data_IF_695755827670
#
_entry.id   IF_695755827670
#
_cell.length_a   1.000
_cell.length_b   1.000
_cell.length_c   1.000
_cell.angle_alpha   90.00
_cell.angle_beta   90.00
_cell.angle_gamma   90.00
#
_symmetry.space_group_name_H-M   'P 1'
#
loop_
_entity.id
_entity.type
_entity.pdbx_description
1 polymer ?
#
# COMPACT_ATOMS: atom_id res chain seq x y z
N UNK A 1 -8.79 -8.33 27.88
CA UNK A 1 -8.83 -7.65 27.00
C UNK A 1 -9.19 -6.23 26.99
N UNK A 2 -8.15 -5.71 25.93
CA UNK A 2 -7.65 -3.89 25.70
C UNK A 2 -8.71 -3.62 26.19
N UNK A 3 -8.42 -1.87 26.70
CA UNK A 3 -9.90 -0.97 27.00
C UNK A 3 -9.13 0.22 26.67
N UNK A 4 -10.15 1.11 25.88
CA UNK A 4 -10.02 2.15 25.51
C UNK A 4 -9.15 3.49 26.48
N UNK A 5 -8.31 4.31 25.66
CA UNK A 5 -7.07 4.90 26.45
C UNK A 5 -7.75 6.02 26.61
N UNK A 6 -7.69 7.49 27.85
CA UNK A 6 -8.16 8.48 27.87
C UNK A 6 -6.86 9.52 27.36
N UNK A 7 -6.90 9.24 26.08
CA UNK A 7 -5.84 10.29 25.31
C UNK A 7 -6.72 11.80 24.79
N UNK A 8 -6.21 12.73 25.07
CA UNK A 8 -6.96 13.61 24.33
C UNK A 8 -6.86 13.62 22.82
N UNK A 9 -7.84 14.06 22.52
CA UNK A 9 -7.65 13.70 20.55
C UNK A 9 -6.85 14.73 19.75
N UNK A 10 -6.60 15.95 20.48
CA UNK A 10 -5.70 17.49 20.56
C UNK A 10 -4.07 16.76 20.38
N UNK A 11 -4.49 15.86 21.53
CA UNK A 11 -2.46 14.79 21.10
C UNK A 11 -2.61 13.74 19.83
N UNK A 12 -3.52 13.38 18.84
CA UNK A 12 -3.32 12.77 17.81
C UNK A 12 -3.21 13.49 16.66
N UNK A 13 -2.03 12.90 15.66
CA UNK A 13 -2.32 13.57 14.50
C UNK A 13 -2.33 12.55 13.49
N UNK A 14 -2.56 12.83 12.21
CA UNK A 14 -2.81 11.94 11.17
C UNK A 14 -1.95 12.37 9.86
N UNK A 15 -0.75 11.83 9.72
CA UNK A 15 0.27 12.09 8.37
C UNK A 15 -0.01 11.32 7.25
N UNK A 16 -1.03 11.97 5.81
CA UNK A 16 0.09 10.98 5.07
C UNK A 16 1.02 11.46 4.15
N UNK A 17 1.73 10.28 3.91
CA UNK A 17 2.52 10.37 2.92
C UNK A 17 3.03 10.35 1.70
N UNK A 18 2.45 11.14 0.61
CA UNK A 18 2.61 10.81 -0.55
C UNK A 18 2.83 9.42 -1.42
N UNK A 19 4.54 10.35 -1.21
CA UNK A 19 5.53 9.38 -1.90
C UNK A 19 5.37 8.00 -1.25
N UNK A 20 5.79 8.24 0.20
CA UNK A 20 5.69 6.60 0.98
C UNK A 20 4.29 5.53 1.00
N UNK A 21 3.20 6.70 0.10
CA UNK A 21 1.90 5.39 0.20
C UNK A 21 1.41 5.43 1.36
N UNK A 22 1.53 5.70 2.50
CA UNK A 22 1.24 5.37 4.07
C UNK A 22 0.36 6.54 4.91
N UNK A 23 -0.42 6.11 5.49
CA UNK A 23 -0.79 7.04 6.97
C UNK A 23 -0.33 6.96 7.93
N UNK A 24 0.44 7.62 8.27
CA UNK A 24 0.54 7.70 9.54
C UNK A 24 -0.02 8.26 10.55
N UNK A 25 -0.22 7.60 12.02
CA UNK A 25 -0.91 8.16 13.35
C UNK A 25 -0.21 8.20 14.05
N UNK A 26 0.10 9.88 15.01
CA UNK A 26 0.94 9.63 16.26
C UNK A 26 -0.10 10.23 17.08
N UNK A 27 0.23 9.46 18.13
CA UNK A 27 -0.54 9.92 19.45
C UNK A 27 0.29 10.36 20.48
N UNK A 28 0.16 11.65 21.29
CA UNK A 28 0.99 11.79 22.58
C UNK A 28 0.20 12.66 23.77
N UNK A 29 -0.02 12.26 24.90
CA UNK A 29 -0.28 12.00 26.07
C UNK A 29 -0.05 11.49 26.83
N UNK A 30 -1.07 12.40 28.07
CA UNK A 30 -0.68 11.57 29.84
C UNK A 30 -1.74 10.48 30.37
N UNK A 31 -1.16 9.30 30.34
CA UNK A 31 -2.48 8.17 30.41
C UNK A 31 -2.28 7.66 31.70
N UNK A 32 -3.04 7.54 32.92
CA UNK A 32 -3.16 6.06 33.98
C UNK A 32 -2.35 5.72 33.97
N UNK A 33 -1.27 5.40 34.99
CA UNK A 33 0.20 4.46 35.11
C UNK A 33 -0.06 3.03 35.21
N UNK A 34 -1.50 2.73 35.38
CA UNK A 34 -2.15 1.37 35.16
C UNK A 34 -1.90 0.63 33.67
N UNK A 35 -2.31 1.73 33.21
CA UNK A 35 -2.33 1.14 31.04
C UNK A 35 -0.80 0.74 31.07
N UNK A 36 -0.76 -0.21 30.15
CA UNK A 36 0.70 -0.50 29.69
C UNK A 36 0.77 0.05 28.49
N UNK A 37 1.70 -0.18 27.74
CA UNK A 37 1.54 0.77 26.32
C UNK A 37 0.35 0.67 25.51
N UNK A 38 -0.31 1.74 25.20
CA UNK A 38 -1.05 2.44 23.97
C UNK A 38 -0.78 1.57 22.69
N UNK A 39 -1.43 1.65 22.16
CA UNK A 39 -1.56 1.52 20.19
C UNK A 39 -2.68 1.51 19.75
N UNK A 40 -2.76 1.69 18.19
CA UNK A 40 -3.79 1.91 17.51
C UNK A 40 -4.66 0.68 17.41
N UNK A 41 -5.34 0.41 16.84
CA UNK A 41 -6.12 -0.67 16.37
C UNK A 41 -7.27 0.08 15.48
N UNK A 42 -6.95 -0.69 14.34
CA UNK A 42 -8.23 -0.47 12.91
C UNK A 42 -9.62 -1.10 13.18
N UNK A 43 -10.43 -0.64 13.05
CA UNK A 43 -11.48 -1.07 13.43
C UNK A 43 -12.14 -1.28 12.05
N UNK A 44 -13.31 -2.31 11.42
CA UNK A 44 -13.77 -2.42 10.28
C UNK A 44 -14.97 -1.44 10.10
N UNK A 45 -15.14 -0.63 9.30
CA UNK A 45 -16.17 0.01 8.98
C UNK A 45 -16.07 0.61 7.59
N UNK A 46 -17.48 0.31 7.10
CA UNK A 46 -17.49 0.78 5.55
C UNK A 46 -17.81 2.25 5.51
N UNK A 47 -17.84 3.50 6.13
CA UNK A 47 -17.76 4.34 5.50
C UNK A 47 -16.64 5.37 5.86
N UNK A 48 -15.16 5.15 6.47
CA UNK A 48 -14.14 5.59 6.23
C UNK A 48 -12.92 4.71 7.24
N UNK A 49 -11.82 5.74 7.44
CA UNK A 49 -10.68 5.10 8.12
C UNK A 49 -11.40 5.46 9.85
N UNK A 50 -11.47 4.16 10.50
CA UNK A 50 -12.03 4.57 12.00
C UNK A 50 -10.29 3.62 12.80
N UNK A 51 -10.04 4.57 13.76
CA UNK A 51 -9.33 3.60 14.85
C UNK A 51 -9.56 3.52 16.14
N UNK A 52 -9.04 3.05 17.19
CA UNK A 52 -9.42 2.77 18.59
C UNK A 52 -7.90 3.12 19.37
N UNK A 53 -7.90 3.93 20.10
CA UNK A 53 -6.74 3.89 20.84
C UNK A 53 -6.88 3.29 22.36
N UNK A 54 -6.21 1.80 22.56
CA UNK A 54 -6.35 0.92 23.06
C UNK A 54 -4.83 0.51 23.62
N UNK A 55 -5.26 0.27 25.56
CA UNK A 55 -3.80 -0.93 25.93
C UNK A 55 -4.53 -1.53 26.93
N UNK A 56 -3.78 -2.57 27.62
CA UNK A 56 -3.75 -3.55 28.03
C UNK A 56 -3.62 -2.90 29.89
N UNK A 57 -5.10 -3.05 31.06
CA UNK A 57 -4.55 -2.62 32.08
C UNK A 57 -3.61 -3.37 32.69
N UNK A 58 -2.41 -3.15 33.09
CA UNK A 58 -1.53 -4.12 34.26
C UNK A 58 -2.29 -3.94 35.55
N UNK A 59 -1.77 -5.65 35.98
CA UNK A 59 -2.51 -5.96 37.54
C UNK A 59 -1.14 -5.35 38.72
N UNK A 60 -1.15 -3.99 38.85
CA UNK A 60 -0.53 -3.46 39.60
C UNK A 60 -1.30 -3.20 41.26
N UNK A 61 -0.26 -3.66 42.16
CA UNK A 61 -1.07 -3.84 43.49
C UNK A 61 -1.18 -2.35 44.24
N UNK A 62 -0.46 -1.27 43.56
CA UNK A 62 -0.45 0.46 44.00
C UNK A 62 -0.98 0.92 42.24
N UNK A 63 -1.66 1.88 42.53
CA UNK A 63 -2.15 2.58 41.20
C UNK A 63 -0.87 3.35 40.93
N UNK A 64 -0.28 3.26 40.15
CA UNK A 64 0.87 4.34 39.76
C UNK A 64 0.28 5.83 39.30
N UNK A 65 1.34 6.48 39.14
CA UNK A 65 1.15 7.50 38.63
C UNK A 65 0.91 7.94 37.17
N UNK A 66 0.23 8.98 37.22
CA UNK A 66 0.26 9.14 35.31
C UNK A 66 1.39 9.17 34.82
N UNK A 67 1.96 8.49 33.81
CA UNK A 67 2.74 8.75 32.75
C UNK A 67 2.51 9.50 31.29
N UNK A 68 3.72 9.81 30.95
CA UNK A 68 3.56 10.58 29.05
C UNK A 68 3.37 9.18 28.42
N UNK A 69 2.69 9.29 27.18
CA UNK A 69 2.85 8.39 26.43
C UNK A 69 3.37 9.05 25.09
N UNK A 70 3.81 8.24 23.96
CA UNK A 70 4.19 8.57 22.74
C UNK A 70 4.14 7.03 21.72
N UNK A 71 3.32 6.97 21.01
CA UNK A 71 3.41 6.06 19.82
C UNK A 71 2.93 6.38 18.93
N UNK A 72 2.77 5.58 17.97
CA UNK A 72 2.79 5.68 16.13
C UNK A 72 2.49 4.44 15.74
N UNK A 73 1.87 4.19 14.63
CA UNK A 73 1.48 3.27 14.06
C UNK A 73 0.86 3.81 12.16
N UNK A 74 1.49 2.78 11.43
CA UNK A 74 1.92 2.85 9.78
C UNK A 74 0.84 1.97 9.22
N UNK A 75 -0.32 2.86 8.22
CA UNK A 75 -1.09 1.66 7.79
C UNK A 75 -0.75 2.02 6.38
N UNK A 76 0.04 1.31 5.42
CA UNK A 76 -0.05 1.37 4.54
C UNK A 76 -1.73 1.35 3.45
N UNK A 77 -1.77 3.00 2.54
CA UNK A 77 -3.02 3.19 2.42
C UNK A 77 -2.74 4.25 0.87
N UNK A 78 -3.28 3.60 0.04
CA UNK A 78 -3.51 4.75 -1.20
C UNK A 78 -4.52 5.73 -0.48
N UNK A 79 -4.39 6.90 -0.16
CA UNK A 79 -5.38 8.37 -0.23
C UNK A 79 -4.69 9.31 -1.49
N UNK A 80 -5.66 10.05 -1.64
CA UNK A 80 -7.11 9.72 -1.76
C UNK A 80 -7.81 8.71 -2.40
N UNK A 81 -9.01 8.08 -1.73
CA UNK A 81 -9.57 7.09 -2.34
C UNK A 81 -11.28 7.80 -2.64
N UNK A 82 -12.07 7.66 -3.95
CA UNK A 82 -13.20 7.58 -3.99
C UNK A 82 -14.02 7.50 -3.18
N UNK A 83 -15.28 8.16 -3.23
CA UNK A 83 -16.47 7.90 -2.30
C UNK A 83 -16.23 7.68 -0.58
N UNK A 84 -15.16 7.80 -0.27
CA UNK A 84 -14.31 7.59 1.07
C UNK A 84 -14.19 8.82 1.42
N UNK A 85 -14.05 8.81 3.12
CA UNK A 85 -13.44 10.48 3.53
C UNK A 85 -12.05 9.94 3.44
N UNK A 86 -11.55 11.07 2.90
CA UNK A 86 -10.21 11.32 2.59
C UNK A 86 -9.43 12.95 3.44
N UNK A 87 -10.38 13.45 3.83
CA UNK A 87 -10.40 14.57 5.01
C UNK A 87 -9.91 14.66 6.14
N UNK A 88 -10.47 12.87 6.61
CA UNK A 88 -10.34 12.82 8.45
C UNK A 88 -10.05 11.49 8.68
N UNK A 89 -9.62 11.44 9.76
CA UNK A 89 -9.96 9.49 10.35
C UNK A 89 -10.66 10.01 11.52
N UNK A 90 -11.48 8.74 11.78
CA UNK A 90 -12.09 8.79 12.92
C UNK A 90 -11.31 7.81 14.19
N UNK A 91 -10.87 8.93 14.96
CA UNK A 91 -10.56 8.21 16.46
C UNK A 91 -10.99 7.76 18.40
N UNK A 92 -11.62 6.39 18.08
CA UNK A 92 -12.23 6.27 19.24
C UNK A 92 -10.71 6.12 20.49
N UNK A 93 -11.17 6.57 21.37
CA UNK A 93 -10.87 7.29 23.22
C UNK A 93 -11.61 6.92 23.93
N UNK A 94 -11.28 6.56 24.74
CA UNK A 94 -11.56 6.43 26.62
C UNK A 94 -13.09 8.06 26.53
N UNK A 95 -12.47 9.24 25.98
CA UNK A 95 -13.28 10.38 25.98
C UNK A 95 -14.30 10.49 24.95
N UNK A 96 -14.64 9.40 23.93
CA UNK A 96 -15.24 9.02 22.41
C UNK A 96 -14.84 9.45 21.22
N UNK A 97 -15.47 9.49 20.60
CA UNK A 97 -14.84 9.27 18.96
C UNK A 97 -14.55 10.94 18.76
N UNK A 98 -13.39 10.87 18.33
CA UNK A 98 -13.18 12.55 17.50
C UNK A 98 -12.86 12.26 16.03
N UNK A 99 -13.03 13.31 15.32
CA UNK A 99 -12.18 13.43 13.86
C UNK A 99 -11.17 14.38 13.88
N UNK A 100 -10.47 13.58 13.27
CA UNK A 100 -8.34 13.60 12.76
C UNK A 100 -8.65 14.04 11.68
N UNK A 101 -8.07 15.72 11.73
CA UNK A 101 -7.77 15.87 10.23
C UNK A 101 -6.48 15.36 9.30
N UNK A 102 -6.33 14.70 8.47
CA UNK A 102 -5.43 13.97 7.68
C UNK A 102 -4.25 15.36 7.00
N UNK A 103 -3.69 15.62 7.27
CA UNK A 103 -2.34 16.06 6.98
C UNK A 103 -1.62 15.50 5.99
N UNK A 104 -1.73 16.16 4.32
CA UNK A 104 -1.38 15.47 3.55
C UNK A 104 0.32 15.79 3.28
N UNK A 105 1.32 14.99 3.04
CA UNK A 105 2.56 15.51 3.54
C UNK A 105 3.47 14.78 2.24
N UNK A 106 4.72 15.32 1.80
CA UNK A 106 5.65 14.86 0.41
C UNK A 106 5.29 14.48 -0.44
N UNK A 107 4.12 15.43 -1.46
CA UNK A 107 3.47 15.50 -2.30
C UNK A 107 5.05 15.85 -3.13
N UNK A 108 5.17 15.68 -4.25
CA UNK A 108 5.84 16.03 -5.50
C UNK A 108 5.30 17.53 -5.48
N UNK A 109 6.61 18.72 -5.20
CA UNK A 109 6.58 19.70 -5.45
C UNK A 109 6.67 19.90 -7.42
N UNK A 110 5.84 20.67 -8.14
CA UNK A 110 5.44 20.50 -9.40
C UNK A 110 6.76 20.47 -10.01
N UNK A 111 7.35 19.74 -10.94
CA UNK A 111 8.48 20.10 -11.34
C UNK A 111 9.06 21.18 -12.24
N UNK A 112 9.63 22.12 -11.61
CA UNK A 112 9.87 23.46 -12.13
C UNK A 112 10.35 23.25 -13.43
N UNK A 113 9.50 23.88 -14.43
CA UNK A 113 9.09 24.18 -15.69
C UNK A 113 10.73 23.38 -16.33
N UNK A 114 10.82 22.69 -17.20
CA UNK A 114 12.28 21.97 -17.88
C UNK A 114 11.79 21.49 -18.86
N UNK A 115 11.57 21.56 -20.08
CA UNK A 115 11.28 20.35 -20.76
C UNK A 115 12.07 19.34 -21.06
N UNK A 116 11.24 18.44 -21.38
CA UNK A 116 12.02 17.25 -21.92
C UNK A 116 11.12 16.41 -23.30
N UNK A 117 11.02 16.47 -24.49
CA UNK A 117 11.43 16.29 -25.33
C UNK A 117 10.23 14.74 -25.83
N UNK A 118 9.14 15.58 -26.75
CA UNK A 118 8.65 14.78 -27.25
C UNK A 118 9.65 14.27 -28.68
N UNK A 119 9.98 13.12 -28.80
CA UNK A 119 10.78 12.19 -29.98
C UNK A 119 9.20 11.62 -30.50
N UNK A 120 8.72 12.55 -31.40
CA UNK A 120 7.30 11.42 -32.17
C UNK A 120 8.60 11.32 -33.56
N UNK A 121 8.63 9.99 -33.94
CA UNK A 121 8.66 9.38 -34.45
C UNK A 121 7.77 10.13 -35.97
N UNK A 122 8.68 10.38 -36.56
CA UNK A 122 7.78 10.66 -37.61
C UNK A 122 7.36 9.73 -38.61
N UNK A 123 5.76 9.33 -39.30
CA UNK A 123 5.06 8.57 -40.10
C UNK A 123 3.98 9.28 -40.24
N UNK A 124 3.62 9.36 -41.64
CA UNK A 124 2.71 10.07 -41.93
C UNK A 124 1.05 9.37 -42.46
N UNK A 125 0.16 9.87 -41.81
CA UNK A 125 -1.19 10.14 -42.63
C UNK A 125 -2.56 10.95 -41.35
N UNK A 126 -3.01 11.98 -41.81
CA UNK A 126 -4.25 12.77 -41.35
C UNK A 126 -4.85 12.45 -40.37
N UNK A 127 -5.41 13.46 -39.93
CA UNK A 127 -6.16 13.60 -38.73
C UNK A 127 -7.80 13.24 -38.87
N UNK A 128 -8.35 12.43 -38.14
CA UNK A 128 -9.82 12.94 -37.90
C UNK A 128 -10.42 11.48 -36.81
N UNK A 129 -10.49 12.16 -35.61
CA UNK A 129 -10.74 11.71 -34.53
C UNK A 129 -10.39 12.71 -33.48
N UNK A 130 -10.88 13.04 -33.10
CA UNK A 130 -11.51 13.90 -31.39
C UNK A 130 -11.54 13.15 -30.47
N UNK A 131 -10.58 12.22 -30.43
CA UNK A 131 -10.72 11.32 -29.14
C UNK A 131 -9.90 11.80 -28.12
N UNK A 132 -10.54 12.24 -27.10
CA UNK A 132 -9.76 12.52 -26.14
C UNK A 132 -8.56 11.73 -25.00
N UNK A 133 -7.38 11.57 -25.77
CA UNK A 133 -6.71 10.74 -25.40
C UNK A 133 -6.89 10.45 -23.67
N UNK A 134 -7.29 9.69 -23.00
CA UNK A 134 -7.33 9.30 -21.81
C UNK A 134 -6.13 9.42 -21.74
N UNK A 135 -5.19 10.19 -20.19
CA UNK A 135 -4.26 10.17 -19.96
C UNK A 135 -3.73 8.91 -19.19
N UNK A 136 -3.00 8.03 -19.83
CA UNK A 136 -2.31 6.82 -19.09
C UNK A 136 -0.88 6.85 -18.28
N UNK A 137 -0.90 7.04 -16.97
CA UNK A 137 0.30 6.75 -16.29
C UNK A 137 1.02 5.92 -15.49
N UNK A 138 2.10 5.42 -15.88
CA UNK A 138 2.62 3.94 -15.50
C UNK A 138 3.73 4.46 -14.71
N UNK A 139 3.46 3.65 -13.64
CA UNK A 139 4.48 4.07 -11.86
C UNK A 139 5.73 2.39 -12.28
N UNK A 140 6.41 2.87 -12.44
CA UNK A 140 7.51 1.44 -12.20
C UNK A 140 8.04 1.52 -10.75
N UNK A 141 7.73 0.83 -9.94
CA UNK A 141 8.79 0.43 -8.51
C UNK A 141 9.74 -0.54 -8.70
N UNK A 142 10.98 -0.18 -7.77
CA UNK A 142 11.87 -0.50 -7.33
C UNK A 142 12.00 -2.01 -7.77
N UNK A 143 12.54 -2.70 -8.70
CA UNK A 143 12.26 -4.57 -8.41
C UNK A 143 12.62 -5.15 -6.82
N UNK A 144 11.97 -5.97 -5.87
CA UNK A 144 12.00 -6.53 -5.06
C UNK A 144 12.64 -7.98 -5.54
N UNK A 145 14.11 -7.90 -4.60
CA UNK A 145 14.45 -9.28 -4.96
C UNK A 145 13.78 -11.17 -4.25
N UNK A 146 13.57 -11.52 -4.77
CA UNK A 146 13.04 -13.00 -3.94
C UNK A 146 13.96 -13.96 -4.54
N UNK A 147 13.73 -14.59 -3.49
CA UNK A 147 14.44 -16.25 -3.58
C UNK A 147 13.75 -17.27 -4.09
N UNK A 148 13.29 -18.43 -4.88
CA UNK A 148 12.39 -19.96 -4.67
C UNK A 148 13.43 -20.94 -4.56
N UNK A 149 13.07 -22.02 -3.82
CA UNK A 149 13.81 -23.18 -3.97
C UNK A 149 13.41 -24.16 -4.63
N UNK A 150 13.58 -25.19 -5.12
CA UNK A 150 13.87 -25.73 -6.26
C UNK A 150 11.82 -26.67 -6.34
N UNK A 151 11.77 -26.75 -5.28
CA UNK A 151 10.31 -27.43 -4.90
C UNK A 151 9.50 -27.12 -3.97
N UNK A 152 9.85 -25.20 -3.62
CA UNK A 152 9.16 -24.57 -3.07
C UNK A 152 8.05 -24.00 -3.75
N UNK A 153 6.80 -22.88 -3.05
CA UNK A 153 6.29 -21.85 -3.32
C UNK A 153 6.36 -20.77 -3.00
N UNK A 154 6.93 -19.41 -3.79
CA UNK A 154 7.02 -18.18 -3.65
C UNK A 154 5.29 -17.36 -3.33
N UNK A 155 5.19 -17.02 -1.94
CA UNK A 155 4.08 -16.20 -2.16
C UNK A 155 4.24 -15.05 -2.29
N UNK A 156 3.87 -14.14 -3.41
CA UNK A 156 3.49 -12.90 -3.99
C UNK A 156 2.09 -12.49 -3.51
N UNK A 157 1.87 -10.84 -3.19
CA UNK A 157 0.40 -10.49 -2.59
C UNK A 157 0.40 -9.36 -3.25
N UNK A 158 -0.57 -8.51 -3.49
CA UNK A 158 -0.99 -7.67 -3.71
C UNK A 158 -2.22 -7.04 -2.99
N UNK A 159 -2.12 -5.77 -2.93
CA UNK A 159 -3.62 -4.87 -2.66
C UNK A 159 -4.88 -4.49 -3.86
N UNK A 160 -5.81 -5.27 -3.63
CA UNK A 160 -6.51 -5.34 -4.45
C UNK A 160 -7.32 -3.64 -4.62
N UNK A 161 -6.96 -2.70 -5.38
CA UNK A 161 -7.43 -1.52 -5.40
C UNK A 161 -9.12 -1.45 -5.27
N UNK A 162 -9.07 -0.57 -4.34
CA UNK A 162 -10.54 -0.18 -3.81
C UNK A 162 -11.54 0.30 -5.10
N UNK A 163 -11.57 0.39 -5.99
CA UNK A 163 -12.01 0.91 -7.26
C UNK A 163 -12.71 -0.09 -7.98
N UNK A 164 -14.27 0.58 -8.47
CA UNK A 164 -15.05 -0.91 -8.53
C UNK A 164 -14.45 -1.22 -10.11
N UNK A 165 -13.94 -0.56 -10.94
CA UNK A 165 -13.49 -0.89 -12.74
C UNK A 165 -12.01 -1.23 -12.51
N UNK A 166 -11.12 -1.19 -10.99
CA UNK A 166 -9.92 -1.87 -11.37
C UNK A 166 -9.14 -3.24 -10.67
N UNK A 167 -8.34 -3.30 -11.54
CA UNK A 167 -7.43 -4.67 -11.46
C UNK A 167 -6.44 -5.01 -10.95
N UNK A 168 -5.91 -6.33 -10.40
CA UNK A 168 -5.07 -6.92 -10.88
C UNK A 168 -4.55 -7.88 -11.30
N UNK A 169 -3.39 -8.01 -11.82
CA UNK A 169 -2.71 -8.99 -13.00
C UNK A 169 -1.91 -9.41 -12.13
N UNK A 170 -1.57 -10.60 -12.57
CA UNK A 170 -0.01 -10.88 -12.48
C UNK A 170 0.81 -11.48 -13.85
N UNK A 171 2.01 -11.12 -14.18
CA UNK A 171 2.51 -10.91 -15.48
C UNK A 171 4.56 -12.22 -15.24
N UNK A 172 4.26 -13.15 -16.04
CA UNK A 172 5.60 -13.81 -16.09
C UNK A 172 5.83 -14.49 -16.79
N UNK A 173 7.26 -15.16 -17.20
CA UNK A 173 7.37 -15.91 -18.61
C UNK A 173 6.84 -17.47 -17.98
N UNK A 174 5.81 -18.00 -18.64
CA UNK A 174 5.12 -19.29 -18.49
C UNK A 174 6.30 -20.26 -18.44
N UNK A 175 7.63 -20.42 -19.29
CA UNK A 175 8.31 -21.62 -19.61
C UNK A 175 9.14 -21.73 -18.18
N UNK A 176 9.19 -20.93 -17.31
CA UNK A 176 9.88 -21.02 -15.66
C UNK A 176 8.88 -20.77 -15.04
N UNK A 177 8.00 -19.96 -15.11
CA UNK A 177 7.60 -20.11 -13.37
C UNK A 177 5.99 -20.24 -13.67
N UNK A 178 4.98 -20.91 -13.02
CA UNK A 178 3.93 -21.32 -13.14
C UNK A 178 2.78 -20.74 -12.00
N UNK A 179 1.67 -20.44 -11.92
CA UNK A 179 0.59 -20.26 -10.71
C UNK A 179 0.18 -21.00 -10.46
N UNK A 180 0.41 -21.88 -9.01
CA UNK A 180 -0.56 -22.81 -8.69
C UNK A 180 -1.71 -22.68 -8.19
N UNK A 181 -2.12 -21.70 -7.00
CA UNK A 181 -2.92 -21.13 -6.29
C UNK A 181 -2.69 -19.68 -6.56
N UNK A 182 -4.47 -19.17 -6.25
CA UNK A 182 -4.74 -17.57 -6.33
C UNK A 182 -5.71 -17.68 -5.15
N UNK A 183 -5.31 -16.60 -4.10
CA UNK A 183 -6.38 -16.60 -2.95
C UNK A 183 -6.68 -15.41 -2.44
N UNK A 184 -7.92 -14.86 -2.06
CA UNK A 184 -8.38 -13.36 -1.79
C UNK A 184 -8.51 -13.68 -0.57
N UNK A 185 -7.84 -12.88 0.51
CA UNK A 185 -7.69 -12.74 1.89
C UNK A 185 -7.49 -11.60 2.37
N UNK A 186 -8.59 -10.65 3.00
CA UNK A 186 -8.21 -9.65 3.95
C UNK A 186 -8.27 -8.07 2.52
N UNK A 187 -8.60 -8.04 1.74
CA UNK A 187 -7.93 -6.94 1.06
C UNK A 187 -6.93 -7.34 0.11
N UNK A 188 -6.39 -8.38 0.07
CA UNK A 188 -5.23 -8.71 -0.69
C UNK A 188 -5.73 -9.68 -1.58
N UNK A 189 -4.92 -9.57 -2.87
CA UNK A 189 -4.73 -10.74 -3.78
C UNK A 189 -3.34 -11.93 -3.40
N UNK A 190 -3.38 -13.33 -3.29
CA UNK A 190 -2.10 -14.07 -2.92
C UNK A 190 -2.20 -14.71 -3.87
N UNK A 191 -1.11 -15.11 -4.58
CA UNK A 191 -0.44 -15.70 -5.64
C UNK A 191 0.54 -16.41 -5.24
N UNK A 192 0.71 -17.94 -5.34
CA UNK A 192 1.55 -18.96 -5.24
C UNK A 192 1.98 -19.45 -6.38
N UNK A 193 3.54 -18.84 -6.62
CA UNK A 193 4.33 -19.15 -7.82
C UNK A 193 5.13 -20.33 -7.29
N UNK A 194 5.66 -20.84 -8.20
CA UNK A 194 6.63 -22.25 -8.19
C UNK A 194 7.25 -22.13 -10.02
N UNK A 195 8.54 -22.62 -9.33
CA UNK A 195 9.00 -23.21 -10.97
C UNK A 195 8.02 -24.49 -11.59
N UNK A 196 8.21 -23.87 -12.93
CA UNK A 196 7.95 -24.69 -14.15
C UNK A 196 8.60 -25.81 -14.64
N UNK A 197 9.30 -24.76 -15.05
CA UNK A 197 11.20 -24.99 -15.67
C UNK A 197 12.02 -24.54 -14.46
N UNK A 198 12.96 -25.17 -14.06
CA UNK A 198 14.40 -24.48 -12.94
C UNK A 198 14.92 -23.81 -14.32
N UNK A 199 14.80 -22.32 -14.17
CA UNK A 199 16.48 -21.73 -15.16
C UNK A 199 17.80 -22.22 -14.99
N UNK A 200 18.56 -21.97 -15.65
CA UNK A 200 20.03 -22.16 -15.52
C UNK A 200 21.01 -21.13 -16.18
N UNK A 201 22.01 -20.64 -15.55
CA UNK A 201 22.67 -19.91 -16.35
C UNK A 201 21.95 -18.43 -16.45
N UNK A 202 22.30 -17.67 -17.74
CA UNK A 202 21.65 -16.65 -18.41
C UNK A 202 20.45 -16.23 -17.89
N UNK A 203 19.25 -17.41 -17.79
CA UNK A 203 17.97 -17.24 -17.71
C UNK A 203 17.56 -17.51 -15.50
N UNK A 204 18.52 -17.40 -15.27
CA UNK A 204 18.82 -16.80 -13.53
C UNK A 204 19.42 -15.32 -13.72
N UNK A 205 18.27 -14.55 -12.63
CA UNK A 205 17.14 -14.51 -12.34
C UNK A 205 15.69 -14.45 -13.33
N UNK A 206 14.59 -15.08 -12.78
CA UNK A 206 13.28 -14.57 -13.37
C UNK A 206 12.43 -13.42 -13.26
N UNK A 207 11.65 -12.68 -14.09
CA UNK A 207 10.52 -11.52 -13.43
C UNK A 207 9.71 -11.80 -13.45
N UNK A 208 9.18 -12.06 -12.28
CA UNK A 208 7.33 -11.41 -12.10
C UNK A 208 7.01 -10.28 -11.73
N UNK A 209 5.78 -9.73 -12.96
CA UNK A 209 5.50 -8.48 -12.41
C UNK A 209 4.02 -8.38 -11.75
N UNK A 210 3.30 -7.91 -10.83
CA UNK A 210 2.00 -8.05 -10.29
C UNK A 210 2.12 -6.21 -11.20
N UNK A 211 1.27 -6.34 -11.83
CA UNK A 211 0.15 -5.14 -12.73
C UNK A 211 -0.95 -4.78 -11.96
N UNK A 212 -0.62 -3.51 -11.07
CA UNK A 212 -2.01 -2.72 -10.58
C UNK A 212 -2.72 -1.67 -11.81
N UNK A 213 -3.68 -1.73 -12.10
CA UNK A 213 -4.60 -0.94 -12.92
C UNK A 213 -5.18 -0.32 -12.12
N UNK A 214 -5.61 0.90 -12.08
CA UNK A 214 -6.57 1.90 -11.19
C UNK A 214 -6.84 3.17 -12.29
N UNK A 215 -8.15 2.62 -12.34
CA UNK A 215 -9.12 3.46 -13.45
C UNK A 215 -9.59 4.14 -12.49
N UNK A 216 -9.60 5.20 -12.89
CA UNK A 216 -10.22 6.94 -12.12
C UNK A 216 -11.62 7.17 -13.07
N UNK A 217 -12.76 7.15 -12.33
CA UNK A 217 -14.10 7.20 -12.85
C UNK A 217 -14.41 8.34 -12.90
N UNK A 218 -13.26 9.44 -12.71
CA UNK A 218 -13.70 10.96 -12.46
C UNK A 218 -12.68 11.10 -13.38
N UNK A 219 -13.16 12.76 -14.19
CA UNK A 219 -12.49 13.74 -14.91
C UNK A 219 -12.32 14.77 -13.75
N UNK A 220 -11.56 15.56 -13.12
CA UNK A 220 -10.63 16.15 -12.30
C UNK A 220 -11.71 17.37 -12.80
N UNK A 221 -12.12 18.29 -11.97
CA UNK A 221 -12.61 19.64 -12.72
C UNK A 221 -11.32 20.81 -12.61
N UNK A 222 -10.80 20.47 -13.02
CA UNK A 222 -9.30 21.63 -12.86
C UNK A 222 -8.15 20.87 -13.85
N UNK A 223 -7.89 21.74 -14.95
CA UNK A 223 -6.88 21.70 -15.87
C UNK A 223 -5.49 21.03 -15.83
N UNK A 224 -4.70 20.39 -16.42
CA UNK A 224 -4.79 19.79 -17.86
C UNK A 224 -4.47 18.29 -17.09
N UNK A 225 -4.53 17.26 -18.21
CA UNK A 225 -5.20 15.99 -17.42
C UNK A 225 -4.31 14.58 -17.17
N UNK A 226 -5.23 14.61 -15.67
CA UNK A 226 -4.91 13.74 -15.21
C UNK A 226 -5.08 12.53 -15.60
N UNK A 227 -4.31 11.19 -15.11
CA UNK A 227 -4.25 10.34 -16.10
C UNK A 227 -5.61 9.31 -15.85
N UNK A 228 -6.48 8.99 -16.74
CA UNK A 228 -7.63 8.17 -16.38
C UNK A 228 -7.57 7.00 -16.23
N UNK A 229 -5.91 6.23 -16.06
CA UNK A 229 -5.57 5.13 -15.57
C UNK A 229 -4.27 5.41 -14.83
N UNK A 230 -4.06 4.93 -13.65
CA UNK A 230 -2.87 4.79 -12.93
C UNK A 230 -2.58 3.48 -12.92
N UNK A 231 -1.36 2.65 -13.81
CA UNK A 231 -0.61 1.46 -13.90
C UNK A 231 0.79 1.10 -12.99
N UNK A 232 0.55 0.28 -11.99
CA UNK A 232 1.22 0.38 -11.15
C UNK A 232 2.17 -0.79 -11.29
N UNK A 233 3.27 -1.10 -11.68
CA UNK A 233 4.04 -2.25 -12.11
C UNK A 233 5.13 -2.62 -10.68
N UNK A 234 4.79 -3.13 -9.81
CA UNK A 234 6.18 -3.97 -9.10
C UNK A 234 6.41 -5.51 -9.61
N UNK A 235 8.13 -4.69 -10.34
CA UNK A 235 8.70 -6.01 -10.68
C UNK A 235 9.34 -6.75 -9.46
N UNK A 236 9.29 -8.22 -9.01
CA UNK A 236 10.22 -8.82 -8.79
C UNK A 236 11.03 -10.24 -9.32
N UNK A 237 12.25 -9.84 -8.52
CA UNK A 237 13.40 -10.74 -9.31
C UNK A 237 13.40 -11.81 -8.37
N UNK A 238 12.83 -13.18 -8.92
CA UNK A 238 12.91 -14.46 -8.64
C UNK A 238 14.27 -15.10 -9.05
N UNK A 239 15.47 -15.11 -7.75
CA UNK A 239 16.31 -16.12 -8.12
C UNK A 239 16.23 -17.66 -7.94
N UNK A 240 16.99 -18.08 -8.33
CA UNK A 240 17.15 -19.65 -7.93
C UNK A 240 17.76 -19.82 -6.18
N UNK A 241 17.24 -20.36 -5.87
CA UNK A 241 18.02 -20.82 -4.55
C UNK A 241 18.67 -22.43 -4.33
N UNK A 242 19.84 -22.77 -4.31
CA UNK A 242 20.65 -23.89 -4.24
C UNK A 242 20.40 -24.64 -2.80
N UNK A 243 19.79 -25.18 -2.96
CA UNK A 243 19.75 -26.25 -1.19
C UNK A 243 20.63 -27.47 -1.58
N UNK A 244 21.33 -27.22 0.11
CA UNK A 244 23.25 -27.76 -0.03
C UNK A 244 23.44 -29.47 -0.30
N UNK A 245 22.01 -29.58 -0.24
CA UNK A 245 21.90 -31.06 -0.12
C UNK A 245 21.86 -32.02 -1.38
N UNK A 246 21.61 -31.04 -2.61
CA UNK A 246 21.57 -32.12 -4.03
C UNK A 246 23.27 -32.18 -4.11
N UNK A 247 23.59 -32.31 -3.84
CA UNK A 247 25.42 -31.87 -4.38
C UNK A 247 25.67 -33.49 -3.75
N UNK A 248 25.19 -34.43 -3.59
CA UNK A 248 25.40 -35.74 -3.30
C UNK A 248 24.28 -36.65 -4.14
N UNK A 249 24.80 -36.35 -5.48
CA UNK A 249 24.14 -37.53 -6.27
C UNK A 249 25.06 -37.83 -7.35
#
# INVERSE_FOLDING_TARGET
MASLVPIDPKGIEAHYHGLGRKLVLKAKGTIPGYFLTPFFEQDIWTGGLRFSVKAYSGGFAKVPKDKEVKFEFELPILLPIPHFNNKSVLVETAFGTSDIKIVYLEWPEDPEDNAVAFQSVEGDASASGSETKEGKNTVILPPIPYVLTDKGLLLLSALIPKELSSGVKIDFNPEYVKLVDTKFENGFIKWDIAWNKIPTGASDPQTVHVITTINHDIKLPVIPPFPSVTIIIQPYIVSRMWMVSDKNE
#
